data_IF_830823094789
#
_entry.id   IF_830823094789
#
_cell.length_a   1.000
_cell.length_b   1.000
_cell.length_c   1.000
_cell.angle_alpha   90.00
_cell.angle_beta   90.00
_cell.angle_gamma   90.00
#
_symmetry.space_group_name_H-M   'P 1'
#
loop_
_entity.id
_entity.type
_entity.pdbx_description
1 polymer ?
#
# COMPACT_ATOMS: atom_id res chain seq x y z
N UNK A 1 -0.69 -1.51 16.81
CA UNK A 1 -0.39 -3.59 16.04
C UNK A 1 -0.32 -3.20 14.56
N UNK A 2 0.23 -4.10 14.49
CA UNK A 2 0.62 -4.04 13.14
C UNK A 2 -0.42 -4.84 12.44
N UNK A 3 -0.21 -3.57 11.22
CA UNK A 3 -1.29 -3.70 10.07
C UNK A 3 -1.20 -5.75 9.55
N UNK A 4 -2.43 -5.83 9.61
CA UNK A 4 -3.01 -7.60 8.98
C UNK A 4 -2.93 -7.22 7.67
N UNK A 5 -1.88 -7.62 6.95
CA UNK A 5 -1.52 -7.83 5.80
C UNK A 5 -2.37 -8.31 4.56
N UNK A 6 -3.33 -8.95 5.63
CA UNK A 6 -4.66 -9.64 5.06
C UNK A 6 -5.42 -8.79 4.22
N UNK A 7 -5.68 -8.22 5.47
CA UNK A 7 -7.01 -7.20 5.54
C UNK A 7 -6.34 -6.01 4.13
N UNK A 8 -5.07 -5.95 4.08
CA UNK A 8 -4.89 -4.58 3.03
C UNK A 8 -5.20 -5.19 1.63
N UNK A 9 -4.66 -6.49 1.51
CA UNK A 9 -4.82 -7.38 0.02
C UNK A 9 -6.08 -7.69 -0.26
N UNK A 10 -6.99 -7.67 0.42
CA UNK A 10 -8.47 -8.07 0.63
C UNK A 10 -9.03 -6.32 -0.02
N UNK A 11 -8.94 -5.65 0.67
CA UNK A 11 -9.06 -4.37 0.24
C UNK A 11 -8.56 -4.03 -1.10
N UNK A 12 -7.41 -3.93 -1.28
CA UNK A 12 -7.05 -3.71 -2.67
C UNK A 12 -7.42 -4.61 -3.80
N UNK A 13 -7.89 -5.55 -3.29
CA UNK A 13 -8.26 -6.38 -4.10
C UNK A 13 -9.84 -6.19 -4.25
N UNK A 14 -10.73 -5.96 -3.21
CA UNK A 14 -12.22 -5.86 -3.97
C UNK A 14 -12.54 -4.33 -4.02
N UNK A 15 -11.21 -3.29 -4.02
CA UNK A 15 -11.54 -2.26 -4.48
C UNK A 15 -10.79 -2.01 -6.19
N UNK A 16 -10.48 -3.60 -6.79
CA UNK A 16 -9.91 -3.78 -8.22
C UNK A 16 -8.67 -2.76 -8.24
N UNK A 17 -7.66 -2.81 -7.97
CA UNK A 17 -6.37 -1.98 -7.93
C UNK A 17 -5.49 -3.12 -8.95
N UNK A 18 -4.89 -2.21 -9.43
CA UNK A 18 -3.69 -2.88 -10.57
C UNK A 18 -2.78 -3.07 -9.41
N UNK A 19 -2.31 -4.14 -8.92
CA UNK A 19 -0.79 -4.26 -7.91
C UNK A 19 -0.15 -5.30 -8.51
N UNK A 20 0.76 -5.49 -8.07
CA UNK A 20 1.58 -6.85 -7.53
C UNK A 20 2.25 -6.72 -6.77
N UNK A 21 2.43 -7.86 -5.69
CA UNK A 21 3.12 -8.20 -4.52
C UNK A 21 4.60 -7.79 -4.64
N UNK A 22 5.53 -7.41 -4.01
CA UNK A 22 6.77 -7.28 -4.05
C UNK A 22 7.15 -7.71 -2.60
N UNK A 23 8.36 -7.56 -2.59
CA UNK A 23 9.41 -7.40 -1.41
C UNK A 23 9.28 -8.66 -0.50
N UNK A 24 9.11 -8.56 0.65
CA UNK A 24 9.58 -9.72 1.61
C UNK A 24 8.14 -10.51 1.47
N UNK A 25 7.14 -11.14 1.91
CA UNK A 25 5.59 -10.91 1.49
C UNK A 25 5.82 -12.34 0.44
N UNK A 26 6.45 -11.45 -1.14
CA UNK A 26 7.00 -12.68 -2.06
C UNK A 26 8.06 -13.39 -1.89
N UNK A 27 8.71 -12.93 -1.23
CA UNK A 27 9.50 -13.99 -0.77
C UNK A 27 9.18 -15.25 0.30
N UNK A 28 7.94 -15.17 0.79
CA UNK A 28 7.42 -16.05 1.77
C UNK A 28 6.68 -17.07 1.11
N UNK A 29 5.95 -16.40 -0.14
CA UNK A 29 5.26 -17.30 -0.97
C UNK A 29 6.18 -18.27 -2.06
N UNK A 30 7.64 -18.04 -1.94
CA UNK A 30 8.55 -18.82 -2.51
C UNK A 30 8.97 -19.68 -1.37
N UNK A 31 8.97 -19.27 -0.35
CA UNK A 31 9.61 -20.38 0.77
C UNK A 31 10.63 -20.26 1.30
N UNK A 32 10.33 -18.43 1.73
CA UNK A 32 11.50 -18.20 2.52
C UNK A 32 11.28 -18.56 3.88
N UNK A 33 11.79 -18.13 5.13
CA UNK A 33 11.68 -18.46 6.40
C UNK A 33 11.59 -17.07 7.07
N UNK A 34 11.52 -16.05 6.29
CA UNK A 34 11.84 -14.54 6.61
C UNK A 34 10.12 -13.99 6.61
N UNK A 35 9.66 -14.11 7.91
CA UNK A 35 8.72 -13.40 8.48
C UNK A 35 8.92 -11.88 8.27
N UNK A 36 8.55 -10.80 7.58
CA UNK A 36 8.09 -9.81 7.42
C UNK A 36 6.72 -9.28 7.93
N UNK A 37 6.91 -7.99 8.51
CA UNK A 37 5.18 -7.63 8.96
C UNK A 37 5.05 -6.48 8.43
N UNK A 38 5.41 -6.15 6.58
CA UNK A 38 5.31 -5.21 5.96
C UNK A 38 4.66 -5.95 4.48
N UNK A 39 3.93 -5.02 3.76
CA UNK A 39 3.60 -5.21 2.66
C UNK A 39 3.72 -4.32 1.68
N UNK A 40 4.65 -4.76 0.56
CA UNK A 40 5.23 -4.03 -0.15
C UNK A 40 4.45 -4.30 -1.68
N UNK A 41 3.76 -3.60 -2.27
CA UNK A 41 3.49 -3.47 -3.59
C UNK A 41 3.81 -2.29 -4.80
N UNK A 42 4.23 -2.79 -6.05
CA UNK A 42 4.09 -2.04 -7.52
C UNK A 42 2.52 -2.08 -7.32
N UNK A 43 2.51 -0.86 -8.25
CA UNK A 43 0.84 -0.29 -8.35
C UNK A 43 1.22 0.58 -9.82
N UNK A 44 -0.02 -0.06 -11.05
CA UNK A 44 -0.13 0.59 -11.92
C UNK A 44 -0.45 2.45 -11.67
N UNK A 45 0.36 3.37 -12.53
CA UNK A 45 0.36 4.65 -12.29
C UNK A 45 -1.09 5.74 -13.07
N UNK A 46 -1.60 4.52 -14.28
CA UNK A 46 -2.68 5.26 -14.42
C UNK A 46 -3.65 6.22 -13.49
N UNK A 47 -4.42 6.86 -14.33
CA UNK A 47 -5.03 8.04 -13.16
C UNK A 47 -6.24 7.48 -12.54
N UNK A 48 -6.86 6.11 -13.86
CA UNK A 48 -7.71 5.10 -12.61
C UNK A 48 -7.49 4.80 -11.65
N UNK A 49 -6.29 3.96 -11.55
CA UNK A 49 -5.73 2.80 -10.91
C UNK A 49 -4.98 3.79 -9.38
N UNK A 50 -4.69 5.03 -9.45
CA UNK A 50 -4.15 5.84 -8.60
C UNK A 50 -5.89 6.35 -7.55
N UNK A 51 -6.66 7.08 -8.47
CA UNK A 51 -7.99 7.12 -7.66
C UNK A 51 -8.73 5.70 -7.32
N UNK A 52 -8.68 4.72 -7.49
CA UNK A 52 -8.90 3.50 -7.12
C UNK A 52 -8.17 3.02 -6.06
N UNK A 53 -6.85 3.28 -5.60
CA UNK A 53 -5.60 2.96 -4.49
C UNK A 53 -6.24 3.95 -4.04
N UNK A 54 -5.88 5.36 -3.83
CA UNK A 54 -6.69 6.43 -2.99
C UNK A 54 -8.38 5.42 -2.06
N UNK A 55 -9.08 5.15 -2.91
CA UNK A 55 -10.58 5.04 -2.33
C UNK A 55 -9.98 3.47 -1.26
N UNK A 56 -9.23 2.72 -2.08
CA UNK A 56 -8.66 1.01 -1.36
C UNK A 56 -8.29 2.07 0.03
N UNK A 57 -7.40 2.28 -0.19
CA UNK A 57 -6.46 2.85 1.14
C UNK A 57 -7.35 3.96 2.36
N UNK A 58 -8.16 4.58 1.84
CA UNK A 58 -8.63 5.43 2.62
C UNK A 58 -9.19 4.81 4.25
N UNK A 59 -10.06 3.83 3.60
CA UNK A 59 -10.32 3.44 5.25
C UNK A 59 -8.85 2.90 6.69
N UNK A 60 -7.88 3.10 6.45
CA UNK A 60 -6.58 2.28 6.90
C UNK A 60 -6.00 4.08 7.17
N UNK A 61 -6.46 5.19 6.87
CA UNK A 61 -5.84 6.34 7.32
C UNK A 61 -4.18 6.38 7.32
N UNK A 62 -3.82 6.28 6.33
CA UNK A 62 -2.34 6.34 5.76
C UNK A 62 -1.29 7.55 6.11
N UNK A 63 -0.82 6.51 6.68
CA UNK A 63 0.75 8.20 6.81
C UNK A 63 1.82 8.00 6.35
N UNK A 64 2.70 9.02 6.84
CA UNK A 64 4.40 8.99 5.57
C UNK A 64 4.81 8.31 6.74
N UNK A 65 5.55 7.57 6.04
CA UNK A 65 6.75 6.16 6.93
C UNK A 65 7.77 7.45 7.77
N UNK A 66 8.43 7.59 8.83
CA UNK A 66 9.14 8.50 9.54
C UNK A 66 9.10 10.11 9.19
N UNK A 67 7.89 10.39 9.22
CA UNK A 67 6.69 11.83 9.31
C UNK A 67 6.38 11.92 10.46
N UNK A 68 6.76 13.08 11.25
CA UNK A 68 5.91 13.46 12.80
C UNK A 68 4.27 13.13 12.84
N UNK A 69 3.78 12.09 13.83
CA UNK A 69 2.45 11.99 13.69
C UNK A 69 1.28 12.84 13.57
N UNK A 70 1.69 14.49 13.50
CA UNK A 70 0.74 15.20 13.70
C UNK A 70 0.97 16.08 12.70
N UNK A 71 1.75 15.64 11.60
CA UNK A 71 1.48 16.16 10.09
C UNK A 71 0.13 15.90 9.69
N UNK A 72 -0.62 16.44 9.15
CA UNK A 72 -1.65 16.74 8.39
C UNK A 72 -1.24 16.18 6.85
N UNK A 73 -1.14 14.99 6.61
CA UNK A 73 -0.95 14.27 5.21
C UNK A 73 -2.49 13.59 4.51
N UNK A 74 -2.39 13.37 3.85
CA UNK A 74 -3.67 13.19 3.10
C UNK A 74 -3.24 11.84 1.82
N UNK A 75 -3.28 11.13 1.81
CA UNK A 75 -3.29 10.23 0.42
C UNK A 75 -4.08 10.10 -0.68
N UNK A 76 -3.89 11.14 -1.54
CA UNK A 76 -4.72 11.00 -2.62
C UNK A 76 -3.98 10.73 -3.97
N UNK A 77 -5.21 10.57 -4.81
CA UNK A 77 -4.77 10.50 -5.88
C UNK A 77 -3.15 11.61 -6.88
N UNK A 78 -3.73 12.92 -6.63
CA UNK A 78 -2.70 14.01 -6.62
C UNK A 78 -1.24 13.58 -5.97
N UNK A 79 -1.05 13.10 -4.60
CA UNK A 79 0.00 13.23 -3.81
C UNK A 79 0.62 11.74 -4.31
N UNK A 80 -0.17 10.49 -4.85
CA UNK A 80 0.58 9.29 -5.41
C UNK A 80 1.36 9.69 -6.36
N UNK A 81 0.22 10.27 -7.43
CA UNK A 81 1.07 11.33 -8.81
C UNK A 81 2.48 11.99 -8.41
N UNK A 82 2.30 12.37 -7.55
CA UNK A 82 4.00 13.36 -7.09
C UNK A 82 4.46 12.42 -6.44
N UNK A 83 4.76 11.46 -5.58
CA UNK A 83 5.30 10.69 -4.89
C UNK A 83 5.83 9.25 -6.57
N UNK A 84 7.06 8.83 -5.72
CA UNK A 84 7.74 7.64 -6.95
C UNK A 84 7.57 6.55 -5.73
N UNK A 85 7.68 6.36 -4.68
CA UNK A 85 7.91 5.01 -3.59
C UNK A 85 7.28 5.67 -2.06
N UNK A 86 6.56 4.66 -2.04
CA UNK A 86 5.45 4.63 -0.82
C UNK A 86 6.04 2.95 -0.18
N UNK A 87 6.54 2.76 0.96
CA UNK A 87 6.86 1.88 1.78
C UNK A 87 5.73 1.88 3.21
#
# INVERSE_FOLDING_TARGET
>A
MAADPGRLIDALVAGGVEFVVIGGVALVLHGSARTTGDLDVCYSRSAHNLATLEHALAPFSPTLRGAPSDLPFRLDAATLRAGLTFS
#
